data_IF_486269809016
#
_entry.id   IF_486269809016
#
_cell.length_a   1.000
_cell.length_b   1.000
_cell.length_c   1.000
_cell.angle_alpha   90.00
_cell.angle_beta   90.00
_cell.angle_gamma   90.00
#
_symmetry.space_group_name_H-M   'P 1'
#
loop_
_entity.id
_entity.type
_entity.pdbx_description
1 polymer ?
#
# COMPACT_ATOMS: atom_id res chain seq x y z
N UNK A 1 21.92 26.03 12.52
CA UNK A 1 22.18 24.99 12.14
C UNK A 1 20.50 23.84 12.22
N UNK A 2 19.70 24.13 11.51
CA UNK A 2 18.35 23.23 11.20
C UNK A 2 19.32 21.53 11.32
N UNK A 3 18.51 20.86 11.94
CA UNK A 3 18.98 19.37 12.00
C UNK A 3 17.47 18.72 11.72
N UNK A 4 17.04 18.51 10.60
CA UNK A 4 15.72 17.98 10.42
C UNK A 4 15.54 16.41 10.88
N UNK A 5 15.20 16.34 11.96
CA UNK A 5 15.33 14.77 12.53
C UNK A 5 13.51 14.34 11.36
N UNK A 6 13.92 13.49 10.68
CA UNK A 6 12.79 12.71 10.06
C UNK A 6 12.13 11.72 10.93
N UNK A 7 11.42 12.11 11.73
CA UNK A 7 10.41 11.16 12.52
C UNK A 7 9.67 10.34 11.28
N UNK A 8 9.11 8.82 11.32
CA UNK A 8 8.97 8.12 10.73
C UNK A 8 7.72 7.73 11.32
N UNK A 9 6.68 8.03 11.39
CA UNK A 9 5.47 7.45 11.53
C UNK A 9 4.99 5.89 11.44
N UNK A 10 5.50 4.88 12.32
CA UNK A 10 5.12 3.12 11.71
C UNK A 10 4.12 3.16 12.74
N UNK A 11 2.77 2.50 11.31
CA UNK A 11 1.82 1.25 11.52
C UNK A 11 2.42 -0.33 11.16
N UNK A 12 1.45 -1.17 11.81
CA UNK A 12 1.23 -2.64 11.47
C UNK A 12 0.22 -2.83 11.10
N UNK A 13 0.25 -3.99 10.77
CA UNK A 13 -0.92 -4.97 10.41
C UNK A 13 -0.88 -6.10 9.12
N UNK A 14 -2.01 -6.94 8.99
CA UNK A 14 -2.06 -7.54 8.09
C UNK A 14 -2.33 -7.30 6.94
N UNK A 15 -1.66 -8.42 5.80
CA UNK A 15 -2.27 -7.96 4.34
C UNK A 15 -2.17 -9.37 3.47
N UNK A 16 -3.35 -9.40 2.90
CA UNK A 16 -3.05 -10.75 1.69
C UNK A 16 -1.86 -10.59 0.62
N UNK A 17 -1.12 -11.31 0.31
CA UNK A 17 0.03 -11.53 -0.74
C UNK A 17 -1.21 -11.96 -2.27
N UNK A 18 -1.14 -11.21 -2.77
CA UNK A 18 -1.74 -11.81 -4.36
C UNK A 18 -0.71 -11.37 -5.20
N UNK A 19 -0.30 -12.14 -6.10
CA UNK A 19 0.40 -12.46 -6.97
C UNK A 19 -0.16 -12.66 -8.66
N UNK A 20 -1.49 -12.40 -8.69
CA UNK A 20 -2.24 -11.84 -9.79
C UNK A 20 -2.49 -10.58 -9.54
N UNK A 21 -2.41 -10.34 -8.70
CA UNK A 21 -2.48 -8.35 -8.54
C UNK A 21 -1.70 -7.61 -9.48
N UNK A 22 -1.69 -7.10 -10.20
CA UNK A 22 -0.61 -5.87 -10.73
C UNK A 22 -1.01 -4.94 -10.03
N UNK A 23 -1.56 -4.61 -8.71
CA UNK A 23 -1.16 -3.40 -7.87
C UNK A 23 -2.03 -3.46 -6.66
N UNK A 24 -1.31 -3.13 -5.39
CA UNK A 24 -1.39 -3.25 -4.07
C UNK A 24 -3.14 -2.35 -3.96
N UNK A 25 -4.28 -3.14 -2.99
CA UNK A 25 -5.41 -2.56 -2.60
C UNK A 25 -4.97 -2.43 -1.53
N UNK A 26 -5.56 -1.10 -0.56
CA UNK A 26 -5.55 -0.96 0.54
C UNK A 26 -6.83 -1.08 1.40
N UNK A 27 -7.17 -2.27 2.35
CA UNK A 27 -8.26 -2.24 3.02
C UNK A 27 -8.47 -1.02 3.93
N UNK A 28 -10.06 -1.33 4.37
CA UNK A 28 -10.56 0.09 5.11
C UNK A 28 -9.43 0.51 6.08
N UNK A 29 -8.89 -0.29 7.10
CA UNK A 29 -8.02 0.03 8.26
C UNK A 29 -6.99 0.75 7.91
N UNK A 30 -6.05 0.31 6.93
CA UNK A 30 -5.16 0.98 6.28
C UNK A 30 -5.40 1.91 5.66
N UNK A 31 -6.66 2.45 4.68
CA UNK A 31 -7.01 4.03 4.56
C UNK A 31 -6.71 4.91 5.78
N UNK A 32 -7.92 4.33 6.69
CA UNK A 32 -7.82 4.70 8.06
C UNK A 32 -6.81 5.23 8.28
N UNK A 33 -5.82 4.36 8.89
CA UNK A 33 -4.38 4.35 9.62
C UNK A 33 -3.55 5.95 8.63
N UNK A 34 -3.80 5.82 7.19
CA UNK A 34 -2.78 6.54 6.38
C UNK A 34 -3.39 8.05 6.39
N UNK A 35 -4.58 8.30 6.57
CA UNK A 35 -5.38 9.05 6.55
C UNK A 35 -5.16 10.41 8.01
N UNK A 36 -5.50 9.28 9.25
CA UNK A 36 -4.66 9.60 10.33
C UNK A 36 -3.15 10.21 10.59
N UNK A 37 -2.05 9.52 9.46
CA UNK A 37 -0.98 9.95 9.31
C UNK A 37 -0.40 11.17 8.30
N UNK A 38 -1.73 11.68 7.74
CA UNK A 38 -1.95 12.40 6.75
C UNK A 38 -0.96 12.30 5.25
N UNK A 39 -0.92 11.23 4.91
CA UNK A 39 -1.06 11.10 3.78
C UNK A 39 -1.35 11.38 2.53
N UNK A 40 -0.88 12.22 2.07
CA UNK A 40 -1.27 12.56 0.68
C UNK A 40 -1.78 11.25 -0.83
N UNK A 41 -2.67 12.15 -1.13
CA UNK A 41 -3.28 11.31 -2.10
C UNK A 41 -3.27 11.97 -3.43
N UNK A 42 -3.44 11.02 -4.55
CA UNK A 42 -4.15 11.47 -5.84
C UNK A 42 -4.99 11.13 -6.51
N UNK A 43 -5.93 11.69 -6.70
CA UNK A 43 -7.21 11.27 -7.69
C UNK A 43 -7.09 10.62 -9.06
N UNK A 44 -7.12 9.53 -9.09
CA UNK A 44 -6.96 8.73 -10.63
C UNK A 44 -8.18 8.23 -11.00
N UNK A 45 -8.03 7.43 -12.23
CA UNK A 45 -9.30 6.61 -12.91
C UNK A 45 -8.70 5.71 -13.35
N UNK A 46 -9.23 4.31 -12.91
CA UNK A 46 -8.26 3.14 -13.69
C UNK A 46 -8.82 2.00 -14.12
N UNK A 47 -8.96 1.60 -14.74
CA UNK A 47 -9.31 0.06 -15.07
C UNK A 47 -8.75 -0.86 -14.13
N UNK A 48 -10.09 -1.41 -13.23
CA UNK A 48 -10.03 -2.31 -12.78
C UNK A 48 -10.19 -3.91 -13.40
N UNK A 49 -9.93 -4.80 -13.16
CA UNK A 49 -10.17 -6.09 -14.05
C UNK A 49 -10.37 -6.55 -12.66
N UNK A 50 -11.81 -7.78 -12.86
CA UNK A 50 -12.06 -8.63 -11.79
C UNK A 50 -11.85 -9.61 -12.45
N UNK A 51 -11.74 -11.19 -11.41
CA UNK A 51 -11.42 -12.48 -11.33
C UNK A 51 -12.94 -13.27 -12.56
N UNK A 52 -14.21 -12.34 -12.34
CA UNK A 52 -14.96 -12.54 -13.41
C UNK A 52 -14.80 -12.06 -14.48
N UNK A 53 -13.75 -11.18 -15.10
CA UNK A 53 -13.59 -10.99 -16.60
C UNK A 53 -13.92 -9.58 -16.90
N UNK A 54 -14.61 -8.98 -15.73
CA UNK A 54 -15.59 -7.69 -16.01
C UNK A 54 -14.24 -6.76 -15.37
N UNK A 55 -14.08 -5.68 -16.96
CA UNK A 55 -13.20 -4.36 -16.60
C UNK A 55 -14.22 -3.50 -16.30
N UNK A 56 -13.73 -2.55 -15.20
CA UNK A 56 -14.25 -1.23 -14.96
C UNK A 56 -13.49 -0.03 -14.90
N UNK A 57 -14.00 0.86 -14.90
CA UNK A 57 -13.60 2.49 -15.21
C UNK A 57 -13.96 2.62 -14.01
N UNK A 58 -12.78 3.20 -12.59
CA UNK A 58 -13.39 3.68 -11.31
C UNK A 58 -12.62 4.86 -11.44
N UNK A 59 -13.00 5.93 -10.44
CA UNK A 59 -12.13 7.01 -9.53
C UNK A 59 -11.50 6.39 -8.52
N UNK A 60 -10.29 6.29 -8.22
CA UNK A 60 -9.72 5.84 -6.87
C UNK A 60 -8.68 6.91 -6.49
N UNK A 61 -8.36 6.65 -5.05
CA UNK A 61 -7.00 7.59 -4.75
C UNK A 61 -6.22 6.83 -4.56
N UNK A 62 -5.01 7.46 -4.59
CA UNK A 62 -3.82 6.66 -4.97
C UNK A 62 -2.75 6.97 -4.19
N UNK A 63 -1.99 6.49 -3.59
CA UNK A 63 -0.46 7.03 -2.76
C UNK A 63 0.67 5.93 -2.97
N UNK A 64 1.84 6.79 -2.64
CA UNK A 64 3.24 5.83 -2.34
C UNK A 64 3.52 5.71 -0.65
N UNK A 65 3.84 4.30 -0.51
CA UNK A 65 3.80 4.06 0.79
C UNK A 65 5.04 3.31 0.91
N UNK A 66 5.87 3.12 1.93
CA UNK A 66 7.23 2.65 1.97
C UNK A 66 6.79 0.92 3.34
N UNK A 67 6.70 0.07 1.78
CA UNK A 67 5.99 -1.36 3.12
C UNK A 67 7.49 -1.76 3.67
N UNK A 68 7.58 -2.46 4.59
CA UNK A 68 8.30 -3.24 5.67
C UNK A 68 7.62 -4.79 5.13
N UNK A 69 8.27 -5.83 4.66
CA UNK A 69 8.11 -7.02 4.57
C UNK A 69 9.17 -8.07 5.41
N UNK A 70 9.44 -8.94 6.12
CA UNK A 70 10.58 -9.51 6.38
C UNK A 70 12.08 -8.93 6.23
N UNK A 71 12.30 -7.56 6.97
CA UNK A 71 13.39 -6.47 6.94
C UNK A 71 13.53 -5.98 5.71
N UNK A 72 12.64 -6.29 4.56
CA UNK A 72 12.98 -5.26 3.43
C UNK A 72 11.79 -4.52 3.13
N UNK A 73 12.50 -3.12 2.77
CA UNK A 73 11.64 -2.33 2.41
C UNK A 73 11.31 -2.40 1.01
N UNK A 74 10.15 -1.81 0.47
CA UNK A 74 9.31 -1.46 -0.57
C UNK A 74 8.44 -0.13 -0.99
N UNK A 75 9.01 0.56 -2.46
CA UNK A 75 8.04 1.50 -2.29
C UNK A 75 6.83 1.01 -3.16
N UNK A 76 5.82 0.95 -2.56
CA UNK A 76 4.42 0.34 -3.10
C UNK A 76 3.63 0.94 -3.09
N UNK A 77 2.63 1.30 -4.74
CA UNK A 77 1.75 2.16 -4.78
C UNK A 77 0.34 1.74 -4.23
N UNK A 78 -0.22 2.45 -3.65
CA UNK A 78 -1.76 1.44 -3.01
C UNK A 78 -2.64 2.25 -4.01
N UNK A 79 -4.17 1.39 -4.46
CA UNK A 79 -4.75 1.68 -4.82
C UNK A 79 -5.84 2.03 -3.17
N UNK A 80 -6.86 2.96 -3.55
CA UNK A 80 -8.06 2.71 -2.51
C UNK A 80 -9.46 2.88 -3.36
N UNK A 81 -10.09 2.01 -3.19
CA UNK A 81 -11.67 2.27 -3.52
C UNK A 81 -12.21 2.77 -2.43
N UNK A 82 -12.59 4.44 -2.46
CA UNK A 82 -13.05 5.21 -1.76
C UNK A 82 -14.49 4.36 -1.12
N UNK A 83 -14.87 3.41 -2.42
CA UNK A 83 -16.68 3.51 -1.85
C UNK A 83 -16.43 1.94 -1.08
N UNK A 84 -15.32 1.24 -1.41
CA UNK A 84 -15.14 -0.33 -0.99
C UNK A 84 -15.34 -0.04 0.87
N UNK A 85 -16.70 -0.62 1.60
CA UNK A 85 -16.59 -0.71 3.13
C UNK A 85 -16.16 -2.19 3.59
N UNK A 86 -14.88 -2.46 4.61
CA UNK A 86 -15.00 -3.55 5.01
C UNK A 86 -13.43 -4.37 4.13
N UNK A 87 -12.92 -3.84 3.16
CA UNK A 87 -12.01 -4.55 2.62
C UNK A 87 -10.80 -5.16 3.32
N UNK A 88 -10.46 -5.84 3.03
CA UNK A 88 -8.81 -6.04 3.75
C UNK A 88 -7.97 -5.89 2.55
N UNK A 89 -6.77 -5.72 3.44
CA UNK A 89 -5.73 -4.50 2.65
C UNK A 89 -5.03 -6.04 1.44
N UNK A 90 -4.71 -6.12 0.06
CA UNK A 90 -3.85 -6.88 -0.64
C UNK A 90 -2.59 -6.09 -1.04
N UNK A 91 -1.87 -7.31 -1.21
CA UNK A 91 -0.30 -6.66 -1.92
C UNK A 91 -0.23 -7.27 -3.31
N UNK A 92 -0.23 -6.45 -4.28
CA UNK A 92 0.23 -7.16 -5.32
C UNK A 92 1.70 -7.13 -5.48
N UNK A 93 2.07 -8.36 -5.32
CA UNK A 93 3.91 -8.93 -5.37
C UNK A 93 4.35 -8.61 -6.49
N UNK A 94 3.41 -8.45 -7.52
CA UNK A 94 4.22 -8.54 -9.07
C UNK A 94 5.16 -6.79 -8.92
N UNK A 95 4.66 -6.15 -8.51
CA UNK A 95 5.86 -5.04 -8.32
C UNK A 95 6.68 -5.20 -7.17
N UNK A 96 6.40 -5.89 -6.36
CA UNK A 96 7.96 -5.79 -5.07
C UNK A 96 8.97 -7.01 -5.67
N UNK A 97 8.96 -7.50 -7.06
CA UNK A 97 9.92 -8.46 -7.60
C UNK A 97 10.90 -7.47 -8.08
N UNK A 98 11.89 -7.61 -6.82
CA UNK A 98 13.71 -6.71 -7.76
C UNK A 98 13.79 -8.25 -8.55
N UNK A 99 14.73 -7.40 -10.10
CA UNK A 99 14.45 -8.59 -11.35
C UNK A 99 15.48 -9.20 -10.73
N UNK A 100 16.09 -9.52 -9.40
CA UNK A 100 17.03 -10.56 -9.54
C UNK A 100 16.68 -11.70 -8.22
N UNK A 101 15.58 -11.34 -7.45
CA UNK A 101 14.71 -12.03 -6.90
C UNK A 101 13.63 -12.58 -7.10
N UNK A 102 14.07 -14.13 -6.99
CA UNK A 102 12.28 -15.17 -6.85
C UNK A 102 11.99 -15.19 -5.26
N UNK A 103 11.28 -13.98 -4.94
CA UNK A 103 10.47 -13.96 -3.22
C UNK A 103 9.18 -14.36 -3.94
N UNK A 104 9.22 -16.05 -3.79
CA UNK A 104 7.69 -16.73 -4.02
C UNK A 104 7.10 -16.46 -2.52
N UNK A 105 5.92 -16.06 -2.56
CA UNK A 105 5.02 -15.64 -1.60
C UNK A 105 3.91 -16.66 -1.97
N UNK A 106 3.11 -17.72 -1.03
CA UNK A 106 2.29 -18.79 -1.27
C UNK A 106 1.23 -17.94 -1.47
N UNK A 107 0.07 -18.31 -2.02
CA UNK A 107 -1.33 -17.63 -2.80
C UNK A 107 -2.14 -17.78 -0.97
N UNK A 108 -2.16 -16.58 -1.11
CA UNK A 108 -3.07 -16.29 0.08
C UNK A 108 -2.62 -16.17 1.52
N UNK A 109 -1.62 -15.74 1.61
CA UNK A 109 -0.43 -15.70 2.61
C UNK A 109 -0.77 -14.70 3.46
N UNK A 110 -1.15 -14.20 4.88
CA UNK A 110 -1.07 -13.04 5.14
C UNK A 110 0.12 -12.62 6.02
N UNK A 111 0.82 -11.44 5.40
CA UNK A 111 1.68 -11.06 5.60
C UNK A 111 1.76 -9.93 6.47
N UNK A 112 2.86 -9.85 7.50
CA UNK A 112 2.81 -8.50 8.62
C UNK A 112 3.22 -6.95 8.16
N UNK A 113 2.87 -6.24 7.94
CA UNK A 113 3.15 -4.98 6.88
C UNK A 113 3.19 -3.86 7.61
N UNK A 114 4.35 -3.45 7.78
CA UNK A 114 4.43 -1.91 8.41
C UNK A 114 4.70 -1.14 7.29
N UNK A 115 4.06 0.70 7.11
CA UNK A 115 3.46 1.68 6.81
C UNK A 115 4.44 2.46 7.76
N UNK A 116 5.17 3.02 7.08
CA UNK A 116 6.06 4.22 7.25
C UNK A 116 5.65 5.28 6.36
N UNK A 117 5.24 6.30 7.20
CA UNK A 117 5.09 8.08 6.46
C UNK A 117 6.03 8.99 7.05
N UNK A 118 6.45 9.82 5.93
CA UNK A 118 7.62 10.71 6.67
C UNK A 118 6.94 12.09 6.94
N UNK A 119 7.00 12.41 8.43
CA UNK A 119 6.88 13.57 9.44
C UNK A 119 7.51 14.52 8.78
N UNK A 120 7.05 15.34 7.64
CA UNK A 120 7.39 17.05 7.93
C UNK A 120 7.07 17.83 8.98
N UNK A 121 8.36 17.35 9.99
CA UNK A 121 7.87 18.67 11.62
C UNK A 121 9.23 20.04 11.10
N UNK A 122 8.52 20.65 10.72
CA UNK A 122 9.18 21.81 11.32
C UNK A 122 9.33 22.26 12.67
N UNK A 123 10.79 21.99 12.94
CA UNK A 123 10.92 22.32 14.41
C UNK A 123 11.30 23.37 14.66
N UNK A 124 10.55 24.46 14.88
CA UNK A 124 10.60 26.29 15.25
C UNK A 124 11.70 26.30 16.56
#
# INVERSE_FOLDING_TARGET
MLCTQNQHKRSSGTAFADSGASHSIAGATLYTILLQQGAAFEKTSISLSFADGLVTQKEVLRTFQTVLLEGRKFKTPFIILPDAKNNSTLLGVDNMRNKDEVTEFPERTVVGLFVTIPENRTIS
#
